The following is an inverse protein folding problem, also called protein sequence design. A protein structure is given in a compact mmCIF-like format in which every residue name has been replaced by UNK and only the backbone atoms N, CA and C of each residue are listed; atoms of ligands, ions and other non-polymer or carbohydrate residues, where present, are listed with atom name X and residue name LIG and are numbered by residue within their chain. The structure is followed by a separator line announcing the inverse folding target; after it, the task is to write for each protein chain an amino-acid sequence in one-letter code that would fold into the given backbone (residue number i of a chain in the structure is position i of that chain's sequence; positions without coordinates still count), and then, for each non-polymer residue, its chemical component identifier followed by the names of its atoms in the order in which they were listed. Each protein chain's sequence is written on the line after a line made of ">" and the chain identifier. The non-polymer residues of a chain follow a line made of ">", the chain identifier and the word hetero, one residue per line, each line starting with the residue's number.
data_IF_632984684528
#
_entry.id   IF_632984684528
#
_cell.length_a   1.000
_cell.length_b   1.000
_cell.length_c   1.000
_cell.angle_alpha   90.00
_cell.angle_beta   90.00
_cell.angle_gamma   90.00
#
_symmetry.space_group_name_H-M   'P 1'
#
loop_
_entity.id
_entity.type
_entity.pdbx_description
1 polymer ?
#
# COMPACT_ATOMS: atom_id res chain seq x y z
N UNK A 1 -7.16 -34.22 -5.21
CA UNK A 1 -5.94 -33.14 -4.65
C UNK A 1 -4.76 -33.87 -5.02
N UNK A 2 -3.79 -33.49 -5.61
CA UNK A 2 -2.43 -33.99 -6.39
C UNK A 2 -1.71 -33.21 -4.83
N UNK A 3 -0.98 -34.63 -5.38
CA UNK A 3 0.70 -34.33 -4.25
C UNK A 3 1.99 -34.71 -4.98
N UNK A 4 3.03 -33.98 -4.76
CA UNK A 4 4.11 -34.82 -5.50
C UNK A 4 5.67 -34.27 -4.45
N UNK A 5 6.81 -34.75 -4.32
CA UNK A 5 7.81 -34.56 -4.09
C UNK A 5 8.56 -33.23 -4.33
N UNK A 6 8.79 -32.86 -3.18
CA UNK A 6 9.97 -31.42 -2.92
C UNK A 6 11.32 -31.78 -3.59
N UNK A 7 11.94 -31.08 -4.44
CA UNK A 7 12.65 -31.57 -5.30
C UNK A 7 14.05 -30.75 -4.70
N UNK A 8 13.76 -30.35 -3.70
CA UNK A 8 15.08 -30.07 -2.55
C UNK A 8 15.15 -30.67 -1.06
N UNK A 9 13.93 -30.93 -0.60
CA UNK A 9 14.16 -32.31 0.54
C UNK A 9 13.44 -33.44 0.89
N UNK A 10 12.19 -34.13 -0.51
CA UNK A 10 11.98 -35.02 -0.30
C UNK A 10 10.62 -35.29 0.08
N UNK A 11 10.44 -34.16 1.09
CA UNK A 11 9.35 -33.87 1.61
C UNK A 11 7.95 -34.13 0.77
N UNK A 12 6.64 -34.57 0.78
CA UNK A 12 5.36 -34.83 0.52
C UNK A 12 4.73 -33.15 0.46
N UNK A 13 4.41 -32.41 -1.00
CA UNK A 13 3.92 -31.60 -0.86
C UNK A 13 2.90 -31.47 -1.73
N UNK A 14 2.16 -30.68 -1.85
CA UNK A 14 0.94 -30.13 -1.93
C UNK A 14 1.08 -29.56 -3.67
N UNK A 15 0.26 -29.58 -4.82
CA UNK A 15 1.05 -29.00 -6.47
C UNK A 15 0.86 -27.82 -6.19
N UNK A 16 -0.36 -27.15 -5.46
CA UNK A 16 -0.75 -26.12 -5.37
C UNK A 16 0.35 -25.05 -4.26
N UNK A 17 1.11 -25.65 -3.66
CA UNK A 17 2.22 -24.98 -3.05
C UNK A 17 3.24 -24.01 -4.04
N UNK A 18 3.29 -22.50 -3.47
CA UNK A 18 4.16 -21.72 -4.04
C UNK A 18 5.70 -22.49 -3.51
N UNK A 19 5.73 -22.85 -2.41
CA UNK A 19 7.29 -23.00 -1.73
C UNK A 19 6.95 -23.98 -0.69
N UNK A 20 7.82 -24.74 -0.81
CA UNK A 20 7.91 -26.17 0.39
C UNK A 20 7.78 -25.83 1.98
N UNK A 21 6.29 -26.23 2.78
CA UNK A 21 6.40 -26.15 4.12
C UNK A 21 7.69 -26.56 5.07
N UNK A 22 8.40 -27.80 4.69
CA UNK A 22 9.34 -28.35 4.97
C UNK A 22 10.82 -27.73 5.00
N UNK A 23 10.75 -26.95 4.16
CA UNK A 23 12.97 -26.69 3.58
C UNK A 23 12.67 -25.18 2.87
N UNK A 24 11.40 -24.75 2.67
CA UNK A 24 11.22 -23.35 1.93
C UNK A 24 11.58 -23.00 0.34
N UNK A 25 12.02 -24.23 -0.16
CA UNK A 25 12.19 -24.29 -1.21
C UNK A 25 11.05 -24.02 -2.22
N UNK A 26 11.28 -23.38 -3.32
CA UNK A 26 10.47 -22.74 -4.66
C UNK A 26 10.05 -23.57 -5.17
N UNK A 27 8.48 -24.29 -5.53
CA UNK A 27 8.22 -25.34 -5.73
C UNK A 27 7.97 -24.63 -7.29
N UNK A 28 6.61 -23.74 -7.22
CA UNK A 28 6.18 -22.89 -8.61
C UNK A 28 6.09 -21.76 -8.71
N UNK A 29 6.41 -21.43 -10.13
CA UNK A 29 6.23 -19.87 -10.41
C UNK A 29 4.56 -19.02 -9.52
N UNK A 30 4.81 -18.46 -8.96
CA UNK A 30 3.48 -17.28 -8.69
C UNK A 30 3.89 -16.48 -9.03
N UNK A 31 2.80 -15.40 -9.13
CA UNK A 31 3.22 -13.85 -9.22
C UNK A 31 4.34 -13.60 -8.30
N UNK A 32 5.08 -12.62 -8.90
CA UNK A 32 6.29 -11.80 -8.18
C UNK A 32 5.60 -11.42 -6.84
N UNK A 33 6.10 -11.62 -5.80
CA UNK A 33 5.91 -11.20 -4.61
C UNK A 33 5.63 -9.81 -4.60
N UNK A 34 7.08 -8.96 -5.15
CA UNK A 34 6.84 -7.59 -5.45
C UNK A 34 5.51 -6.81 -6.24
N UNK A 35 4.82 -7.95 -7.42
CA UNK A 35 4.21 -7.33 -7.80
C UNK A 35 2.79 -7.41 -6.54
N UNK A 36 2.31 -8.47 -6.03
CA UNK A 36 1.46 -8.68 -5.30
C UNK A 36 1.40 -7.57 -4.28
N UNK A 37 2.65 -7.01 -3.43
CA UNK A 37 2.52 -6.40 -2.95
C UNK A 37 2.26 -5.00 -3.10
N UNK A 38 3.01 -4.53 -4.40
CA UNK A 38 2.77 -3.30 -4.87
C UNK A 38 1.07 -3.08 -5.53
N UNK A 39 0.18 -3.52 -5.63
CA UNK A 39 -0.80 -3.46 -6.27
C UNK A 39 -1.49 -3.23 -4.47
N UNK A 40 -1.53 -4.00 -3.18
CA UNK A 40 -1.52 -3.58 -1.58
C UNK A 40 -1.10 -2.56 -1.36
N UNK A 41 -0.26 -2.21 -1.51
CA UNK A 41 0.42 -0.82 -0.70
C UNK A 41 0.28 0.13 -1.54
N UNK A 42 -0.05 0.47 -2.98
CA UNK A 42 -0.53 0.95 -4.15
C UNK A 42 -2.02 1.86 -3.78
N UNK A 43 -3.01 0.89 -3.18
CA UNK A 43 -3.99 1.31 -2.76
C UNK A 43 -4.27 2.19 -1.54
N UNK A 44 -2.91 1.58 -0.22
CA UNK A 44 -3.12 2.61 0.56
C UNK A 44 -2.57 3.59 0.25
N UNK A 45 -1.33 3.54 -0.18
CA UNK A 45 -0.56 5.23 -0.51
C UNK A 45 -1.66 6.09 -1.40
N UNK A 46 -2.49 5.95 -2.58
CA UNK A 46 -3.58 6.59 -2.94
C UNK A 46 -4.59 7.20 -1.41
N UNK A 47 -4.54 6.21 -0.69
CA UNK A 47 -5.85 7.06 0.51
C UNK A 47 -5.24 7.45 1.40
N UNK A 48 -3.69 7.71 1.55
CA UNK A 48 -2.83 8.25 2.62
C UNK A 48 -2.29 10.13 1.87
N UNK A 49 -2.22 9.63 0.73
CA UNK A 49 -2.17 10.78 -0.16
C UNK A 49 -3.76 11.72 -0.08
N UNK A 50 -4.29 11.14 -0.72
CA UNK A 50 -6.17 11.83 -0.40
C UNK A 50 -6.28 12.55 0.66
N UNK A 51 -5.85 12.09 1.78
CA UNK A 51 -6.04 12.67 3.32
C UNK A 51 -5.13 13.42 3.21
N UNK A 52 -3.50 13.62 2.85
CA UNK A 52 -3.14 14.94 2.87
C UNK A 52 -3.21 15.67 2.29
N UNK A 53 -4.24 15.54 1.23
CA UNK A 53 -4.52 16.63 0.00
C UNK A 53 -5.28 17.51 0.67
N UNK A 54 -6.32 16.76 1.23
CA UNK A 54 -7.60 17.12 2.22
C UNK A 54 -7.30 18.14 3.47
N UNK A 55 -6.26 17.87 3.78
CA UNK A 55 -5.48 18.66 5.15
C UNK A 55 -4.91 19.56 4.47
N UNK A 56 -4.00 19.75 3.45
CA UNK A 56 -3.67 20.91 3.07
C UNK A 56 -4.69 22.03 2.20
N UNK A 57 -5.96 21.25 1.49
CA UNK A 57 -6.95 22.36 1.27
C UNK A 57 -7.43 22.87 1.96
N UNK A 58 -8.06 22.33 3.40
CA UNK A 58 -8.17 22.95 4.94
C UNK A 58 -7.58 23.77 5.13
N UNK A 59 -6.29 23.73 5.61
CA UNK A 59 -5.12 24.83 5.81
C UNK A 59 -5.19 25.97 4.72
N UNK A 60 -5.29 25.86 3.89
CA UNK A 60 -5.70 27.09 2.77
C UNK A 60 -7.03 28.16 2.49
N UNK A 61 -7.75 26.90 3.15
CA UNK A 61 -8.83 27.92 3.54
C UNK A 61 -8.56 28.61 4.39
N UNK A 62 -8.48 28.00 5.93
CA UNK A 62 -7.86 28.90 6.91
C UNK A 62 -7.14 29.80 6.91
N UNK A 63 -6.00 29.93 5.91
CA UNK A 63 -5.27 30.85 5.56
C UNK A 63 -5.98 32.20 4.94
N UNK A 64 -6.51 31.51 4.49
CA UNK A 64 -7.77 33.11 2.92
C UNK A 64 -8.85 33.39 4.03
N UNK A 65 -9.19 32.79 4.86
CA UNK A 65 -9.90 33.32 5.86
C UNK A 65 -9.41 34.21 6.62
N UNK A 66 -8.20 33.91 7.42
CA UNK A 66 -7.39 34.94 8.10
C UNK A 66 -7.05 36.05 7.06
N UNK A 67 -6.62 35.92 6.14
CA UNK A 67 -5.76 37.34 4.74
C UNK A 67 -7.31 38.20 5.22
N UNK A 68 -8.33 37.62 4.19
CA UNK A 68 -9.57 38.40 4.85
C UNK A 68 -9.86 39.15 5.79
N UNK A 69 -9.74 38.36 7.06
CA UNK A 69 -9.80 39.11 8.25
C UNK A 69 -8.95 40.34 8.45
N UNK A 70 -7.34 40.11 8.16
CA UNK A 70 -6.71 41.23 8.24
C UNK A 70 -6.68 42.32 7.25
N UNK A 71 -7.36 42.19 5.93
CA UNK A 71 -7.22 42.76 5.26
C UNK A 71 -9.01 43.95 5.73
N UNK A 72 -10.09 43.07 6.13
CA UNK A 72 -10.61 44.00 6.71
C UNK A 72 -10.42 44.61 7.62
N UNK A 73 -9.23 44.42 9.08
CA UNK A 73 -9.09 44.98 9.89
C UNK A 73 -8.45 46.46 9.30
N UNK A 74 -7.35 46.23 8.39
CA UNK A 74 -6.62 47.38 7.63
C UNK A 74 -7.67 48.53 7.33
N UNK A 75 -8.53 47.94 6.39
CA UNK A 75 -9.52 48.96 5.92
C UNK A 75 -10.56 49.37 6.82
N UNK A 76 -10.34 49.44 8.16
CA UNK A 76 -10.44 50.34 9.43
C UNK A 76 -10.04 50.89 9.86
N UNK A 77 -9.12 50.71 9.93
CA UNK A 77 -7.50 52.05 10.42
C UNK A 77 -7.47 52.95 9.55
#
# INVERSE_FOLDING_TARGET
>A
MEVEFCPSCSAVVNTNYLYCPSCGARLHKGPDFVEVLDRSLGALEVRQNQQLLHRLDEMLCRLATLEEALDAFEAVR
#
